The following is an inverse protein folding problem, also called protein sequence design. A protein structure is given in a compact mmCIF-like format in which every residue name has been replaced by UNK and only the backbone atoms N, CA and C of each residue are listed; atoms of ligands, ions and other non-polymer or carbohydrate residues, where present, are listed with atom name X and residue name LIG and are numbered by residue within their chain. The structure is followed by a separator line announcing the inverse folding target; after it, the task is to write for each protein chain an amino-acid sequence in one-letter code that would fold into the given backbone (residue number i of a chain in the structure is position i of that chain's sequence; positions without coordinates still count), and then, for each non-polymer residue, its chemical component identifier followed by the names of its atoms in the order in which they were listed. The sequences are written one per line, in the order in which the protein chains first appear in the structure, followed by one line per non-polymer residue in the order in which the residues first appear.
data_IF_108113664525
#
_entry.id   IF_108113664525
#
_cell.length_a   1.000
_cell.length_b   1.000
_cell.length_c   1.000
_cell.angle_alpha   90.00
_cell.angle_beta   90.00
_cell.angle_gamma   90.00
#
_symmetry.space_group_name_H-M   'P 1'
#
loop_
_entity.id
_entity.type
_entity.pdbx_description
1 polymer ?
#
# COMPACT_ATOMS: atom_id res chain seq x y z
N UNK A 1 -33.31 2.29 -7.99
CA UNK A 1 -33.80 1.77 -6.51
C UNK A 1 -32.21 0.46 -6.06
N UNK A 2 -31.58 1.04 -5.94
CA UNK A 2 -30.81 1.86 -4.51
C UNK A 2 -29.61 1.57 -4.50
N UNK A 3 -28.95 2.62 -4.87
CA UNK A 3 -28.23 3.18 -4.04
C UNK A 3 -26.94 2.43 -3.55
N UNK A 4 -25.78 1.28 -4.54
CA UNK A 4 -25.21 0.81 -3.66
C UNK A 4 -23.56 1.47 -2.80
N UNK A 5 -23.84 1.89 -1.43
CA UNK A 5 -23.04 2.46 -0.34
C UNK A 5 -22.12 2.99 -1.11
N UNK A 6 -21.44 3.90 -0.96
CA UNK A 6 -19.84 4.91 -1.17
C UNK A 6 -19.66 4.69 0.26
N UNK A 7 -19.01 3.71 0.56
CA UNK A 7 -18.52 3.56 1.34
C UNK A 7 -17.19 4.81 1.57
N UNK A 8 -17.20 5.48 2.16
CA UNK A 8 -16.13 6.77 2.30
C UNK A 8 -14.58 6.10 2.30
N UNK A 9 -13.80 5.76 2.02
CA UNK A 9 -12.82 5.71 1.82
C UNK A 9 -12.05 6.74 2.81
N UNK A 10 -12.07 6.61 4.12
CA UNK A 10 -11.58 7.67 4.86
C UNK A 10 -10.28 8.12 4.48
N UNK A 11 -9.75 9.32 4.37
CA UNK A 11 -8.43 9.67 3.75
C UNK A 11 -7.57 9.46 4.84
N UNK A 12 -6.52 8.99 4.46
CA UNK A 12 -5.23 8.36 5.84
C UNK A 12 -4.94 9.67 5.89
N UNK A 13 -5.49 10.12 7.77
CA UNK A 13 -4.87 11.55 7.35
C UNK A 13 -3.15 11.56 7.69
N UNK A 14 -2.50 12.34 6.95
CA UNK A 14 -1.37 12.60 6.77
C UNK A 14 -0.06 12.14 8.29
N UNK A 15 -1.14 12.63 9.72
CA UNK A 15 -0.77 12.38 11.47
C UNK A 15 -0.71 10.97 11.37
N UNK A 16 -1.63 9.83 10.56
CA UNK A 16 -1.33 8.52 10.85
C UNK A 16 -0.17 7.94 10.33
N UNK A 17 0.13 8.75 8.99
CA UNK A 17 1.36 8.30 8.14
C UNK A 17 2.56 8.16 8.96
N UNK A 18 2.84 9.44 9.63
CA UNK A 18 3.97 9.86 10.31
C UNK A 18 3.96 9.00 11.39
N UNK A 19 2.87 8.83 12.56
CA UNK A 19 3.16 8.23 13.41
C UNK A 19 3.73 6.25 12.78
N UNK A 20 3.21 6.04 12.05
CA UNK A 20 3.66 4.36 11.76
C UNK A 20 5.07 4.77 11.55
N UNK A 21 5.70 5.73 10.80
CA UNK A 21 7.04 5.54 10.49
C UNK A 21 8.38 5.89 11.50
N UNK A 22 7.47 6.38 12.36
CA UNK A 22 7.79 6.82 14.07
C UNK A 22 7.70 5.39 15.00
N UNK A 23 7.06 4.60 14.82
CA UNK A 23 6.47 3.98 15.23
C UNK A 23 7.30 2.73 14.55
N UNK A 24 7.64 2.24 13.03
CA UNK A 24 8.51 1.33 12.45
C UNK A 24 10.32 2.00 13.18
N UNK A 25 10.30 3.30 12.96
CA UNK A 25 11.78 3.54 13.31
C UNK A 25 11.92 3.18 14.86
N UNK A 26 11.12 3.37 15.60
CA UNK A 26 11.48 3.08 16.74
C UNK A 26 11.75 1.45 17.36
N UNK A 27 10.57 0.59 16.44
CA UNK A 27 10.72 -0.87 16.47
C UNK A 27 11.94 -1.23 15.74
N UNK A 28 12.51 -0.69 14.76
CA UNK A 28 13.52 -1.11 14.42
C UNK A 28 14.93 -0.94 15.00
N UNK A 29 15.17 0.25 15.27
CA UNK A 29 16.17 0.48 16.55
C UNK A 29 16.09 -0.72 17.90
N UNK A 30 15.08 -0.08 18.32
CA UNK A 30 15.13 -2.04 19.41
C UNK A 30 15.61 -2.60 19.37
N UNK A 31 14.81 -3.48 17.91
CA UNK A 31 15.74 -4.76 17.09
C UNK A 31 16.67 -4.54 16.88
N UNK A 32 17.30 -3.48 16.64
CA UNK A 32 19.30 -3.80 16.35
C UNK A 32 20.32 -3.64 17.87
N UNK A 33 19.43 -2.77 18.70
CA UNK A 33 19.80 -2.72 19.98
C UNK A 33 19.64 -4.17 20.83
N UNK A 34 18.49 -4.69 20.64
CA UNK A 34 17.99 -6.10 21.05
C UNK A 34 19.27 -7.12 20.61
N UNK A 35 19.71 -6.74 19.25
CA UNK A 35 20.80 -7.70 18.61
C UNK A 35 22.29 -7.98 19.16
N UNK A 36 22.55 -6.15 19.37
CA UNK A 36 23.75 -6.00 19.78
C UNK A 36 23.42 -6.30 21.70
N UNK A 37 22.68 -6.37 22.38
CA UNK A 37 23.00 -6.66 23.73
C UNK A 37 23.11 -8.61 24.22
N UNK A 38 22.71 -8.84 23.32
CA UNK A 38 23.32 -10.52 23.00
C UNK A 38 24.02 -10.81 23.25
N UNK A 39 24.56 -11.34 24.31
CA UNK A 39 26.21 -12.35 24.72
C UNK A 39 26.46 -13.18 23.29
N UNK A 40 25.77 -13.20 22.20
CA UNK A 40 26.32 -13.71 21.38
C UNK A 40 28.35 -13.72 20.32
N UNK A 41 28.51 -14.76 19.69
CA UNK A 41 29.86 -14.84 19.44
C UNK A 41 29.65 -13.78 18.06
N UNK A 42 30.78 -13.51 17.42
CA UNK A 42 30.94 -11.79 16.36
C UNK A 42 30.14 -12.86 15.40
N UNK A 43 30.10 -13.96 14.97
CA UNK A 43 29.79 -14.40 13.66
C UNK A 43 28.27 -14.76 13.86
N UNK A 44 27.67 -14.69 14.41
CA UNK A 44 26.40 -15.60 14.97
C UNK A 44 25.74 -14.42 15.08
N UNK A 45 26.25 -12.95 15.70
CA UNK A 45 25.46 -11.35 15.84
C UNK A 45 25.59 -11.27 13.57
N UNK A 46 26.40 -11.36 13.57
CA UNK A 46 26.94 -11.26 11.85
C UNK A 46 25.49 -11.84 10.81
N UNK A 47 25.13 -12.98 11.14
CA UNK A 47 24.20 -13.78 10.81
C UNK A 47 22.85 -12.89 10.90
N UNK A 48 22.53 -12.84 12.66
CA UNK A 48 21.59 -11.82 12.68
C UNK A 48 21.48 -10.41 12.26
N UNK A 49 22.30 -9.89 11.64
CA UNK A 49 22.43 -8.73 11.34
C UNK A 49 21.79 -8.45 10.02
N UNK A 50 22.59 -9.44 9.33
CA UNK A 50 22.45 -9.80 7.75
C UNK A 50 21.15 -9.82 7.49
N UNK A 51 20.37 -10.88 8.08
CA UNK A 51 19.33 -11.62 8.53
C UNK A 51 18.29 -10.49 8.77
N UNK A 52 18.26 -9.75 9.54
CA UNK A 52 17.44 -8.56 9.62
C UNK A 52 17.45 -7.86 8.79
N UNK A 53 18.65 -6.69 8.57
CA UNK A 53 18.58 -5.82 6.89
C UNK A 53 17.67 -7.00 5.75
N UNK A 54 18.24 -7.85 5.07
CA UNK A 54 17.50 -8.72 4.24
C UNK A 54 15.85 -9.10 4.34
N UNK A 55 15.63 -9.27 5.82
CA UNK A 55 14.35 -9.63 6.40
C UNK A 55 13.39 -8.25 5.83
N UNK A 56 14.30 -6.75 6.80
CA UNK A 56 13.44 -5.64 6.64
C UNK A 56 12.98 -4.98 4.65
N UNK A 57 14.33 -5.13 4.18
CA UNK A 57 14.43 -4.62 2.83
C UNK A 57 12.87 -5.52 1.98
N UNK A 58 13.11 -6.87 2.43
CA UNK A 58 11.81 -7.65 1.09
C UNK A 58 10.60 -7.30 1.82
N UNK A 59 10.36 -6.88 3.37
CA UNK A 59 9.00 -6.33 3.80
C UNK A 59 8.81 -4.94 3.01
N UNK A 60 9.57 -4.52 2.80
CA UNK A 60 9.64 -2.94 2.10
C UNK A 60 9.20 -3.08 0.39
N UNK A 61 9.84 -4.08 -0.08
CA UNK A 61 9.58 -4.05 -1.19
C UNK A 61 8.30 -4.81 -1.42
N UNK A 62 7.89 -5.53 -0.53
CA UNK A 62 6.27 -6.15 -0.61
C UNK A 62 5.24 -5.09 0.07
N UNK A 63 5.11 -4.29 0.80
CA UNK A 63 5.14 -3.35 1.32
C UNK A 63 4.61 -2.32 -0.03
N UNK A 64 5.87 -2.02 -0.73
CA UNK A 64 5.62 -0.88 -2.51
C UNK A 64 4.50 -2.13 -3.12
N UNK A 65 5.12 -3.34 -3.62
CA UNK A 65 3.66 -3.95 -4.10
C UNK A 65 2.25 -3.64 -3.89
N UNK A 66 2.06 -3.85 -3.04
CA UNK A 66 0.74 -4.43 -1.86
C UNK A 66 0.32 -2.96 -2.06
N UNK A 67 0.60 -1.37 -2.24
CA UNK A 67 0.22 -0.38 -2.51
C UNK A 67 0.09 -0.27 -3.64
N UNK A 68 1.00 -0.32 -4.78
CA UNK A 68 0.81 -0.10 -5.85
C UNK A 68 -0.16 -0.67 -6.66
N UNK A 69 -0.56 -2.13 -6.25
CA UNK A 69 -1.86 -3.04 -6.41
C UNK A 69 -2.69 -2.35 -5.92
N UNK A 70 -2.93 -1.56 -5.08
CA UNK A 70 -4.27 -0.78 -4.21
C UNK A 70 -4.04 0.44 -4.95
N UNK A 71 -3.57 1.03 -5.54
CA UNK A 71 -3.26 1.77 -6.15
C UNK A 71 -3.89 1.62 -7.84
N UNK A 72 -2.95 0.95 -8.47
CA UNK A 72 -3.71 0.57 -9.58
C UNK A 72 -5.18 0.03 -9.40
N UNK A 73 -5.84 -1.04 -8.78
CA UNK A 73 -7.58 -1.39 -8.11
C UNK A 73 -8.22 0.25 -8.79
N UNK A 74 -7.84 1.05 -8.18
CA UNK A 74 -8.52 2.24 -7.72
C UNK A 74 -8.24 3.10 -9.62
N UNK A 75 -7.28 2.98 -9.85
CA UNK A 75 -6.94 3.71 -10.96
C UNK A 75 -8.06 3.01 -11.99
N UNK A 76 -7.86 1.89 -12.36
CA UNK A 76 -8.49 1.18 -13.18
C UNK A 76 -10.12 1.20 -13.37
N UNK A 77 -10.60 1.39 -12.08
CA UNK A 77 -12.33 1.12 -11.95
C UNK A 77 -12.97 2.59 -12.23
N UNK A 78 -11.73 3.87 -12.35
CA UNK A 78 -11.91 4.96 -12.72
C UNK A 78 -11.53 5.47 -14.18
N UNK A 79 -10.94 4.74 -14.74
CA UNK A 79 -10.81 4.39 -16.69
C UNK A 79 -11.86 4.11 -16.84
N UNK A 80 -12.51 2.52 -16.15
CA UNK A 80 -13.70 1.76 -16.58
C UNK A 80 -14.75 2.55 -16.51
N UNK A 81 -15.34 3.47 -15.92
CA UNK A 81 -16.13 4.73 -15.46
C UNK A 81 -16.59 5.13 -16.87
N UNK A 82 -15.18 5.91 -17.21
CA UNK A 82 -14.74 7.03 -18.04
C UNK A 82 -14.93 6.41 -19.69
N UNK A 83 -14.37 5.26 -19.53
CA UNK A 83 -14.85 4.21 -20.72
C UNK A 83 -15.60 3.90 -21.26
N UNK A 84 -17.09 3.56 -20.36
CA UNK A 84 -18.58 3.13 -20.37
C UNK A 84 -18.93 4.56 -20.70
N UNK A 85 -18.90 5.57 -19.95
CA UNK A 85 -19.36 7.12 -20.21
C UNK A 85 -19.30 7.25 -21.80
N UNK A 86 -18.12 7.52 -21.77
CA UNK A 86 -17.75 7.54 -23.62
C UNK A 86 -18.51 6.52 -24.49
N UNK A 87 -18.95 5.19 -24.10
CA UNK A 87 -19.22 4.39 -25.15
C UNK A 87 -20.76 4.64 -25.24
N UNK A 88 -21.33 5.24 -24.18
CA UNK A 88 -22.98 5.46 -24.41
C UNK A 88 -22.79 7.05 -24.49
N UNK A 89 -22.22 7.88 -24.74
CA UNK A 89 -22.52 9.49 -25.47
C UNK A 89 -21.80 8.95 -26.96
N UNK A 90 -21.21 8.06 -27.32
CA UNK A 90 -21.26 7.47 -28.82
C UNK A 90 -22.02 6.68 -29.51
N UNK A 91 -22.46 6.07 -28.19
CA UNK A 91 -23.88 5.47 -28.91
C UNK A 91 -25.61 6.16 -28.38
N UNK A 92 -25.53 7.16 -29.46
CA UNK A 92 -27.35 7.79 -28.99
C UNK A 92 -28.07 7.14 -29.95
N UNK A 93 -28.35 6.31 -29.00
CA UNK A 93 -29.99 5.17 -29.03
C UNK A 93 -30.81 5.70 -29.87
N UNK A 94 -30.97 7.26 -29.41
CA UNK A 94 -32.57 7.91 -29.74
C UNK A 94 -32.60 9.21 -31.26
N UNK A 95 -30.83 9.00 -31.87
CA UNK A 95 -31.41 9.69 -33.49
C UNK A 95 -32.35 9.11 -34.44
N UNK A 96 -32.26 7.20 -34.06
CA UNK A 96 -32.94 6.56 -35.53
C UNK A 96 -34.68 6.88 -34.82
N UNK A 97 -35.25 7.54 -34.31
CA UNK A 97 -36.22 7.75 -34.58
C UNK A 97 -37.23 9.04 -34.32
N UNK A 98 -37.19 9.61 -35.59
CA UNK A 98 -37.93 10.82 -36.08
C UNK A 98 -38.38 10.36 -37.42
#
# INVERSE_FOLDING_TARGET
MSQGKDVPQSATTSAFQIQAVIAFAVSLSASVIGVWNLPLDSWQRGFFGVTLLFLVSSTFTLAKVVRDRQEQTTIRSRLDEARVEKLIAEHDPFKGVA
#
